data_IF_035957729366
#
_entry.id   IF_035957729366
#
_cell.length_a   1.000
_cell.length_b   1.000
_cell.length_c   1.000
_cell.angle_alpha   90.00
_cell.angle_beta   90.00
_cell.angle_gamma   90.00
#
_symmetry.space_group_name_H-M   'P 1'
#
loop_
_entity.id
_entity.type
_entity.pdbx_description
1 polymer ?
#
# COMPACT_ATOMS: atom_id res chain seq x y z
N UNK A 1 -9.75 -0.52 -13.12
CA UNK A 1 -8.03 -0.89 -13.46
C UNK A 1 -7.36 -1.99 -12.94
N UNK A 2 -6.86 -2.82 -14.06
CA UNK A 2 -6.36 -4.54 -14.16
C UNK A 2 -5.13 -4.47 -13.83
N UNK A 3 -4.20 -4.84 -12.88
CA UNK A 3 -2.65 -5.82 -12.39
C UNK A 3 -2.88 -6.67 -13.18
N UNK A 4 -2.07 -6.98 -14.18
CA UNK A 4 -1.59 -8.55 -14.66
C UNK A 4 -1.00 -8.90 -13.26
N UNK A 5 -0.54 -8.39 -12.41
CA UNK A 5 -0.05 -9.50 -11.19
C UNK A 5 -0.63 -9.40 -10.58
N UNK A 6 -2.14 -8.62 -10.01
CA UNK A 6 -2.70 -8.14 -9.10
C UNK A 6 -2.97 -9.92 -8.64
N UNK A 7 -3.22 -10.10 -7.25
CA UNK A 7 -3.64 -11.76 -6.96
C UNK A 7 -4.83 -11.36 -6.12
N UNK A 8 -5.72 -10.06 -5.84
CA UNK A 8 -6.93 -10.41 -5.49
C UNK A 8 -7.91 -10.33 -6.68
N UNK A 9 -7.39 -9.89 -8.10
CA UNK A 9 -8.14 -10.61 -9.44
C UNK A 9 -8.07 -11.83 -9.72
N UNK A 10 -6.64 -12.53 -9.41
CA UNK A 10 -6.67 -13.76 -10.33
C UNK A 10 -7.49 -15.10 -9.51
N UNK A 11 -7.65 -14.49 -7.83
CA UNK A 11 -7.74 -15.48 -7.16
C UNK A 11 -9.48 -15.62 -6.90
N UNK A 12 -9.93 -16.76 -8.13
CA UNK A 12 -11.37 -16.88 -8.32
C UNK A 12 -12.20 -17.06 -6.56
N UNK A 13 -11.66 -17.11 -5.75
CA UNK A 13 -12.73 -17.14 -4.68
C UNK A 13 -12.49 -16.37 -4.01
N UNK A 14 -11.55 -14.97 -4.18
CA UNK A 14 -11.91 -14.08 -3.32
C UNK A 14 -13.89 -13.10 -3.93
N UNK A 15 -14.42 -13.26 -3.15
CA UNK A 15 -15.52 -12.18 -3.58
C UNK A 15 -15.46 -10.83 -3.93
N UNK A 16 -15.78 -10.45 -4.68
CA UNK A 16 -15.63 -8.56 -5.25
C UNK A 16 -17.22 -8.21 -4.93
N UNK A 17 -17.03 -7.64 -3.52
CA UNK A 17 -18.31 -6.42 -3.77
C UNK A 17 -17.63 -5.35 -2.82
N UNK A 18 -18.53 -4.57 -2.50
CA UNK A 18 -18.38 -3.11 -1.62
C UNK A 18 -18.73 -3.87 -0.25
N UNK A 19 -17.90 -2.89 0.83
CA UNK A 19 -18.50 -3.30 2.27
C UNK A 19 -20.06 -2.77 2.31
N UNK A 20 -20.66 -3.07 2.82
CA UNK A 20 -22.19 -2.34 3.17
C UNK A 20 -21.38 -2.04 4.62
N UNK A 21 -23.03 -0.89 4.49
CA UNK A 21 -23.06 0.03 5.88
C UNK A 21 -22.94 -0.62 7.13
N UNK A 22 -23.42 -1.44 7.39
CA UNK A 22 -23.69 -2.16 8.69
C UNK A 22 -22.28 -2.86 9.10
N UNK A 23 -21.96 -3.79 7.90
CA UNK A 23 -20.10 -3.90 8.31
C UNK A 23 -19.45 -3.00 8.49
N UNK A 24 -18.88 -2.08 7.97
CA UNK A 24 -18.21 -0.74 8.17
C UNK A 24 -18.94 -0.58 9.50
N UNK A 25 -19.74 -0.34 10.09
CA UNK A 25 -20.39 0.47 11.34
C UNK A 25 -20.23 -0.53 12.58
N UNK A 26 -20.08 -1.68 12.19
CA UNK A 26 -20.06 -2.43 13.13
C UNK A 26 -18.49 -2.91 13.64
N UNK A 27 -17.68 -2.57 12.39
CA UNK A 27 -15.69 -2.69 12.30
C UNK A 27 -15.63 -1.11 13.06
N UNK A 28 -16.33 0.23 12.74
CA UNK A 28 -15.83 1.16 13.66
C UNK A 28 -16.05 1.04 14.86
N UNK A 29 -17.28 0.32 15.42
CA UNK A 29 -18.08 0.27 16.75
C UNK A 29 -16.71 -0.47 17.53
N UNK A 30 -16.18 -1.55 16.78
CA UNK A 30 -14.92 -2.61 17.65
C UNK A 30 -14.01 -1.54 17.88
N UNK A 31 -13.44 -0.76 16.60
CA UNK A 31 -12.15 -0.05 16.75
C UNK A 31 -12.56 0.85 17.68
N UNK A 32 -13.46 1.98 17.90
CA UNK A 32 -13.47 2.82 18.80
C UNK A 32 -13.83 2.41 20.21
N UNK A 33 -14.61 1.18 20.52
CA UNK A 33 -14.30 0.48 22.01
C UNK A 33 -13.30 0.11 22.64
N UNK A 34 -12.35 -0.15 21.46
CA UNK A 34 -10.51 -0.72 21.71
C UNK A 34 -9.83 0.72 21.82
N UNK A 35 -9.75 1.29 21.35
CA UNK A 35 -9.11 3.36 21.40
C UNK A 35 -9.81 3.69 23.30
N UNK A 36 -10.89 3.11 23.42
CA UNK A 36 -11.81 3.87 24.92
C UNK A 36 -11.00 3.24 25.36
N UNK A 37 -10.82 1.49 25.31
CA UNK A 37 -10.32 0.54 26.75
C UNK A 37 -8.90 0.82 26.63
N UNK A 38 -7.84 1.47 25.84
CA UNK A 38 -6.76 1.58 25.62
C UNK A 38 -6.61 3.31 25.12
N UNK A 39 -6.28 4.08 26.53
CA UNK A 39 -6.33 5.44 25.41
C UNK A 39 -4.69 5.76 25.86
N UNK A 40 -4.00 5.08 25.79
CA UNK A 40 -2.62 5.01 25.88
C UNK A 40 -1.89 4.70 24.48
N UNK A 41 -2.81 4.21 23.80
CA UNK A 41 -2.41 3.21 22.08
C UNK A 41 -2.57 4.27 21.02
N UNK A 42 -2.05 4.27 19.83
CA UNK A 42 -2.01 4.97 18.98
C UNK A 42 -2.70 3.93 17.81
N UNK A 43 -3.93 4.40 17.44
CA UNK A 43 -4.85 3.64 16.37
C UNK A 43 -4.52 4.44 15.43
N UNK A 44 -4.60 3.54 14.19
CA UNK A 44 -4.41 4.13 12.58
C UNK A 44 -4.99 3.30 11.93
N UNK A 45 -6.03 4.16 10.91
CA UNK A 45 -7.02 2.86 10.34
C UNK A 45 -6.11 3.19 8.63
N UNK A 46 -6.30 1.67 8.11
CA UNK A 46 -5.58 1.54 6.63
C UNK A 46 -6.52 1.20 5.60
N UNK A 47 -7.21 1.89 4.74
CA UNK A 47 -7.95 1.49 3.19
C UNK A 47 -6.84 0.72 2.51
N UNK A 48 -6.90 -0.37 2.13
CA UNK A 48 -6.21 -1.63 1.77
C UNK A 48 -7.54 -2.46 1.00
N UNK A 49 -6.86 -3.01 -0.05
CA UNK A 49 -7.52 -3.72 -0.98
C UNK A 49 -8.70 -3.66 -2.04
N UNK A 50 -8.72 -4.47 -3.25
CA UNK A 50 -9.73 -4.22 -4.41
C UNK A 50 -8.76 -2.32 -4.69
N UNK A 51 -10.27 -1.63 -4.97
CA UNK A 51 -9.61 -0.31 -4.85
C UNK A 51 -10.48 0.73 -3.78
N UNK A 52 -9.73 1.12 -2.92
CA UNK A 52 -10.49 2.04 -1.66
C UNK A 52 -11.50 3.34 -2.11
N UNK A 53 -10.85 3.83 -3.25
CA UNK A 53 -11.39 4.84 -3.79
C UNK A 53 -11.78 5.03 -5.00
N UNK A 54 -12.74 3.97 -4.94
CA UNK A 54 -14.08 3.65 -6.01
C UNK A 54 -15.19 4.79 -5.82
N UNK A 55 -15.65 5.80 -6.67
CA UNK A 55 -17.05 6.73 -6.65
C UNK A 55 -17.83 5.95 -5.79
N UNK A 56 -18.09 4.92 -6.04
CA UNK A 56 -19.26 3.82 -5.44
C UNK A 56 -18.67 3.64 -3.16
N UNK A 57 -17.43 4.05 -3.32
CA UNK A 57 -17.14 3.78 -2.21
C UNK A 57 -17.35 5.30 -1.02
N UNK A 58 -17.57 6.22 -1.92
CA UNK A 58 -17.50 7.71 -1.53
C UNK A 58 -18.27 8.04 0.07
N UNK A 59 -19.26 7.18 0.44
CA UNK A 59 -20.04 7.38 1.62
C UNK A 59 -18.78 6.73 2.69
N UNK A 60 -18.41 5.49 1.80
CA UNK A 60 -17.68 4.56 2.91
C UNK A 60 -16.23 5.66 3.46
N UNK A 61 -15.54 6.71 2.36
CA UNK A 61 -14.77 7.50 2.66
C UNK A 61 -15.30 8.33 3.80
N UNK A 62 -16.52 8.60 3.44
CA UNK A 62 -17.18 9.84 4.13
C UNK A 62 -17.13 9.41 6.04
N UNK A 63 -17.87 8.19 5.70
CA UNK A 63 -17.55 7.53 7.28
C UNK A 63 -16.11 7.41 8.28
N UNK A 64 -15.59 7.01 7.67
CA UNK A 64 -13.91 6.82 7.53
C UNK A 64 -13.67 8.21 8.38
N UNK A 65 -13.79 9.03 7.74
CA UNK A 65 -13.25 10.74 7.83
C UNK A 65 -13.44 11.16 9.23
N UNK A 66 -14.93 10.48 9.12
CA UNK A 66 -15.85 12.04 10.25
C UNK A 66 -15.31 10.77 11.42
N UNK A 67 -15.18 8.93 11.19
CA UNK A 67 -14.66 8.67 12.30
C UNK A 67 -13.31 8.94 12.94
N UNK A 68 -12.14 9.10 12.11
CA UNK A 68 -11.21 9.80 12.50
C UNK A 68 -11.15 11.35 13.10
N UNK A 69 -12.21 11.91 12.51
CA UNK A 69 -12.23 13.32 13.15
C UNK A 69 -13.07 13.26 14.60
N UNK A 70 -13.77 12.25 15.01
CA UNK A 70 -14.29 12.36 16.38
C UNK A 70 -13.61 11.48 17.53
N UNK A 71 -13.21 10.85 16.64
CA UNK A 71 -11.57 9.88 17.51
C UNK A 71 -10.55 10.45 17.56
N UNK A 72 -10.35 11.59 17.23
CA UNK A 72 -8.33 11.94 16.90
C UNK A 72 -7.36 11.39 15.98
N UNK A 73 -8.11 10.33 15.26
CA UNK A 73 -7.12 9.26 14.65
C UNK A 73 -7.14 9.34 13.08
N UNK A 74 -6.36 8.78 12.56
CA UNK A 74 -5.62 8.96 10.88
C UNK A 74 -5.63 7.64 10.47
N UNK A 75 -6.36 7.98 9.12
CA UNK A 75 -6.43 6.77 8.14
C UNK A 75 -5.29 7.04 6.71
N UNK A 76 -4.63 6.01 6.44
CA UNK A 76 -3.69 6.21 5.23
C UNK A 76 -4.91 5.60 4.39
N UNK A 77 -4.46 5.70 2.84
CA UNK A 77 -5.09 5.19 1.79
C UNK A 77 -4.20 4.64 0.60
N UNK A 78 -4.80 3.16 0.46
CA UNK A 78 -3.56 2.76 -0.44
C UNK A 78 -4.77 2.27 -1.70
N UNK A 79 -4.03 3.27 -2.70
CA UNK A 79 -4.70 3.35 -4.21
C UNK A 79 -4.30 2.71 -5.30
N UNK A 80 -5.12 2.71 -6.39
CA UNK A 80 -3.85 2.74 -7.75
C UNK A 80 -4.44 3.94 -8.28
N UNK A 81 -4.79 4.95 -7.49
CA UNK A 81 -4.74 6.35 -8.13
C UNK A 81 -5.82 6.54 -9.43
N UNK A 82 -6.55 5.88 -10.26
CA UNK A 82 -7.70 6.22 -11.23
C UNK A 82 -8.18 7.53 -10.36
N UNK A 83 -9.00 6.89 -9.46
CA UNK A 83 -10.08 8.34 -8.91
C UNK A 83 -9.13 8.99 -8.18
N UNK A 84 -8.15 9.38 -7.84
CA UNK A 84 -7.05 9.97 -7.03
C UNK A 84 -7.93 11.55 -7.11
N UNK A 85 -7.98 12.14 -8.35
CA UNK A 85 -8.69 13.70 -8.88
C UNK A 85 -9.60 13.91 -8.27
N UNK A 86 -10.42 12.85 -8.14
CA UNK A 86 -12.40 12.90 -7.50
C UNK A 86 -12.35 13.21 -6.16
N UNK A 87 -11.36 12.57 -5.62
CA UNK A 87 -11.24 12.53 -3.98
C UNK A 87 -10.15 14.10 -3.25
N UNK A 88 -9.68 14.50 -3.99
CA UNK A 88 -8.32 15.40 -4.18
C UNK A 88 -8.84 16.73 -2.83
N UNK A 89 -10.07 17.28 -3.38
CA UNK A 89 -10.68 18.37 -3.13
C UNK A 89 -11.26 17.82 -1.37
N UNK A 90 -11.56 16.51 -1.31
CA UNK A 90 -12.23 15.68 0.29
C UNK A 90 -10.87 15.76 1.20
N UNK A 91 -9.70 14.99 0.12
CA UNK A 91 -8.51 14.69 1.13
C UNK A 91 -7.97 16.50 1.60
N UNK A 92 -7.74 17.16 0.69
CA UNK A 92 -7.11 18.06 1.27
C UNK A 92 -8.06 19.01 2.24
N UNK A 93 -9.20 19.11 2.77
CA UNK A 93 -9.97 19.44 3.30
C UNK A 93 -9.54 19.01 4.97
N UNK A 94 -9.79 17.38 4.91
CA UNK A 94 -9.72 16.76 5.96
C UNK A 94 -7.85 15.84 6.03
N UNK A 95 -7.18 16.52 5.72
CA UNK A 95 -5.66 16.73 5.64
C UNK A 95 -5.27 16.52 7.26
N UNK A 96 -6.04 16.98 8.32
CA UNK A 96 -5.40 16.73 9.70
C UNK A 96 -5.68 15.00 9.87
N UNK A 97 -6.69 14.20 9.27
CA UNK A 97 -6.90 12.93 9.45
C UNK A 97 -6.36 11.87 8.67
N UNK A 98 -5.14 12.37 7.63
CA UNK A 98 -4.47 11.86 6.26
C UNK A 98 -3.35 11.58 6.89
N UNK A 99 -2.90 10.27 7.23
CA UNK A 99 -1.48 10.26 7.86
C UNK A 99 -0.70 10.01 6.69
N UNK A 100 -1.62 9.47 5.39
CA UNK A 100 -0.76 9.11 4.30
C UNK A 100 -1.61 8.54 2.78
N UNK A 101 -1.03 8.64 1.65
CA UNK A 101 -1.91 8.22 0.07
C UNK A 101 -0.31 7.62 -0.17
N UNK A 102 -0.91 6.29 -0.60
CA UNK A 102 0.43 5.15 -1.07
C UNK A 102 -0.76 5.31 -2.42
N UNK A 103 -0.20 6.03 -3.58
CA UNK A 103 -0.50 5.38 -5.09
C UNK A 103 0.02 4.90 -5.60
N UNK A 104 0.02 4.10 -6.72
CA UNK A 104 0.96 3.01 -7.23
C UNK A 104 1.14 3.37 -8.70
N UNK A 105 2.29 3.82 -9.21
CA UNK A 105 2.62 3.66 -10.45
C UNK A 105 3.88 2.88 -11.08
N UNK A 106 3.92 1.69 -11.83
CA UNK A 106 5.23 0.65 -12.12
C UNK A 106 5.48 1.69 -13.47
N UNK A 107 5.28 2.17 -14.13
CA UNK A 107 6.30 2.64 -15.03
C UNK A 107 5.82 4.57 -15.15
N UNK A 108 6.40 5.32 -16.38
CA UNK A 108 5.90 6.51 -16.11
C UNK A 108 4.94 6.25 -17.94
N UNK A 109 5.71 6.03 -18.62
CA UNK A 109 5.63 5.36 -19.88
C UNK A 109 4.96 4.02 -20.36
N UNK A 110 5.11 3.04 -18.97
CA UNK A 110 4.31 1.48 -19.71
C UNK A 110 3.81 0.97 -18.68
N UNK A 111 2.66 2.11 -17.75
CA UNK A 111 1.99 2.13 -16.67
C UNK A 111 1.02 1.07 -17.16
N UNK A 112 0.21 1.29 -18.08
CA UNK A 112 -1.10 0.92 -18.86
C UNK A 112 -0.65 -0.59 -19.24
N UNK A 113 0.51 -0.51 -19.23
CA UNK A 113 0.64 -2.33 -20.13
C UNK A 113 0.71 -3.23 -18.45
N UNK A 114 1.34 -2.72 -17.77
CA UNK A 114 1.04 -3.15 -16.22
C UNK A 114 -0.15 -3.18 -16.05
N UNK A 115 -0.73 -2.72 -15.41
CA UNK A 115 -2.36 -1.94 -14.70
C UNK A 115 -2.76 -0.92 -15.95
N UNK A 116 -3.38 -1.47 -16.32
CA UNK A 116 -4.62 -1.26 -17.42
C UNK A 116 -5.89 -1.20 -16.91
N UNK A 117 -6.44 0.01 -17.61
CA UNK A 117 -7.92 0.46 -17.10
C UNK A 117 -8.55 -0.41 -18.46
N UNK A 118 -9.94 -0.91 -17.83
CA UNK A 118 -10.83 -1.41 -18.85
C UNK A 118 -11.72 -0.54 -19.81
N UNK A 119 -11.37 0.43 -19.70
CA UNK A 119 -11.55 1.68 -20.75
C UNK A 119 -10.64 1.86 -21.53
N UNK A 120 -10.60 1.90 -22.41
CA UNK A 120 -9.21 1.98 -23.38
C UNK A 120 -8.40 3.21 -23.29
N UNK A 121 -9.80 3.88 -23.55
CA UNK A 121 -9.09 5.69 -23.68
C UNK A 121 -8.61 5.93 -22.96
N UNK A 122 -8.42 5.58 -21.26
CA UNK A 122 -7.42 5.82 -20.13
C UNK A 122 -5.91 5.07 -20.16
N UNK A 123 -6.19 4.43 -20.85
CA UNK A 123 -4.47 3.48 -20.96
C UNK A 123 -3.87 4.39 -22.26
N UNK A 124 -3.21 5.41 -21.55
CA UNK A 124 -2.53 6.81 -21.64
C UNK A 124 -1.40 7.04 -20.53
N UNK A 125 -0.52 7.85 -21.08
CA UNK A 125 0.92 8.72 -20.34
C UNK A 125 -0.30 10.07 -19.63
N UNK A 126 -1.11 10.04 -20.22
CA UNK A 126 -1.91 11.80 -19.73
C UNK A 126 -2.52 11.20 -18.56
N UNK A 127 -3.11 9.97 -17.85
CA UNK A 127 -3.85 9.35 -16.66
C UNK A 127 -2.71 9.37 -15.60
N UNK A 128 -1.37 9.09 -15.89
CA UNK A 128 0.08 8.58 -15.26
C UNK A 128 0.11 9.87 -14.75
N UNK A 129 0.61 10.86 -16.05
CA UNK A 129 0.72 12.22 -15.51
C UNK A 129 -0.14 13.16 -14.61
N UNK A 130 -2.12 13.02 -15.25
CA UNK A 130 -2.79 13.37 -13.92
C UNK A 130 -2.70 12.97 -12.77
N UNK A 131 -2.28 11.69 -12.54
CA UNK A 131 -2.00 11.02 -10.81
C UNK A 131 -0.69 12.25 -10.51
N UNK A 132 0.38 12.29 -11.19
CA UNK A 132 1.41 13.29 -10.83
C UNK A 132 1.16 14.44 -10.68
N UNK A 133 -0.13 14.91 -11.13
CA UNK A 133 -0.38 16.71 -10.38
C UNK A 133 -1.44 16.14 -9.65
N UNK A 134 -2.21 15.15 -9.16
CA UNK A 134 -2.87 15.19 -7.88
C UNK A 134 -1.85 15.39 -7.02
N UNK A 135 -0.89 13.66 -7.01
CA UNK A 135 -0.01 13.77 -5.86
C UNK A 135 0.60 15.25 -5.67
N UNK A 136 1.23 16.12 -6.39
CA UNK A 136 1.97 17.12 -6.37
C UNK A 136 1.42 18.50 -5.82
N UNK A 137 -0.13 18.14 -5.67
CA UNK A 137 -0.82 19.23 -5.37
C UNK A 137 -1.38 18.04 -3.96
N UNK A 138 -1.55 17.13 -3.46
CA UNK A 138 -1.54 16.21 -2.04
C UNK A 138 -0.22 17.37 -1.08
N UNK A 139 0.87 16.93 -1.90
CA UNK A 139 2.24 17.05 -0.92
C UNK A 139 2.15 18.61 -0.66
N UNK A 140 1.61 19.64 -1.88
CA UNK A 140 1.59 21.22 -1.50
C UNK A 140 0.63 21.43 -0.33
N UNK A 141 -0.41 20.67 -0.26
CA UNK A 141 -0.86 20.69 0.90
C UNK A 141 -0.76 20.00 2.31
N UNK A 142 0.54 19.57 2.30
CA UNK A 142 1.18 19.28 3.25
C UNK A 142 0.54 17.40 4.10
N UNK A 143 0.19 16.84 3.02
CA UNK A 143 -0.57 15.58 2.91
C UNK A 143 0.91 14.81 2.39
N UNK A 144 1.32 13.86 3.44
CA UNK A 144 2.15 12.76 2.98
C UNK A 144 1.89 12.24 1.62
N UNK A 145 2.95 11.47 0.55
CA UNK A 145 2.52 10.79 -0.36
C UNK A 145 3.96 9.45 -0.35
N UNK A 146 3.53 8.54 -0.34
CA UNK A 146 4.20 7.77 -0.56
C UNK A 146 3.77 6.98 -2.17
N UNK A 147 4.59 7.19 -2.60
CA UNK A 147 4.12 6.58 -4.47
C UNK A 147 5.03 5.02 -4.45
N UNK A 148 4.37 3.77 -4.77
CA UNK A 148 4.87 2.49 -5.31
C UNK A 148 4.97 2.11 -6.48
N UNK A 149 5.99 1.23 -7.16
CA UNK A 149 6.43 0.83 -8.25
C UNK A 149 6.81 -0.35 -8.08
N UNK A 150 5.78 -1.15 -8.25
CA UNK A 150 6.42 -2.38 -8.57
C UNK A 150 6.83 -3.05 -9.95
N UNK A 151 7.90 -3.80 -9.72
CA UNK A 151 9.17 -4.13 -10.78
C UNK A 151 9.12 -5.15 -11.51
N UNK A 152 8.69 -5.41 -12.49
CA UNK A 152 9.03 -6.87 -13.28
C UNK A 152 9.64 -6.92 -14.39
N UNK A 153 10.16 -7.97 -15.06
CA UNK A 153 11.06 -8.15 -16.53
C UNK A 153 10.74 -7.16 -17.35
N UNK A 154 9.66 -6.57 -17.48
CA UNK A 154 8.94 -5.63 -18.22
C UNK A 154 9.26 -4.12 -18.07
N UNK A 155 9.39 -3.84 -17.16
CA UNK A 155 9.23 -2.05 -16.91
C UNK A 155 10.63 -1.69 -15.57
N UNK A 156 11.25 -2.85 -15.41
CA UNK A 156 12.67 -3.24 -14.26
C UNK A 156 13.85 -1.69 -14.91
N UNK A 157 14.05 -1.94 -16.09
CA UNK A 157 14.66 -0.29 -17.07
C UNK A 157 14.02 0.74 -16.71
N UNK A 158 12.81 0.80 -16.93
CA UNK A 158 11.83 2.39 -16.11
C UNK A 158 12.22 3.01 -15.20
N UNK A 159 12.72 2.21 -14.09
CA UNK A 159 13.16 2.91 -13.10
C UNK A 159 13.19 3.91 -13.06
N UNK A 160 14.98 4.40 -14.01
CA UNK A 160 15.49 5.64 -14.21
C UNK A 160 14.89 6.17 -14.94
N UNK A 161 14.12 6.29 -15.69
CA UNK A 161 13.06 7.31 -16.55
C UNK A 161 12.23 7.91 -15.30
N UNK A 162 11.93 6.87 -14.70
CA UNK A 162 10.52 7.19 -13.60
C UNK A 162 11.22 8.16 -12.92
N UNK A 163 13.01 7.84 -12.32
CA UNK A 163 13.19 8.85 -11.35
C UNK A 163 13.77 9.91 -11.72
N UNK A 164 14.09 10.32 -12.82
CA UNK A 164 14.15 11.36 -13.98
C UNK A 164 13.03 12.36 -14.35
N UNK A 165 11.66 11.91 -14.83
CA UNK A 165 10.63 12.51 -14.30
C UNK A 165 10.12 12.99 -13.05
N UNK A 166 10.35 11.95 -12.00
CA UNK A 166 10.00 12.96 -10.58
C UNK A 166 11.22 13.85 -10.18
N UNK A 167 12.61 14.02 -10.19
CA UNK A 167 13.34 14.78 -10.48
C UNK A 167 12.50 16.10 -11.11
N UNK A 168 12.12 16.20 -12.36
CA UNK A 168 11.68 17.30 -13.35
C UNK A 168 10.68 18.09 -12.81
N UNK A 169 9.89 16.83 -12.35
CA UNK A 169 8.48 17.41 -11.19
C UNK A 169 8.58 17.85 -10.13
N UNK A 170 10.06 17.45 -9.27
CA UNK A 170 10.31 18.40 -8.32
C UNK A 170 9.86 17.48 -7.33
N UNK A 171 9.29 16.11 -6.86
CA UNK A 171 8.28 15.68 -6.32
C UNK A 171 9.34 15.45 -5.05
N UNK A 172 11.15 14.58 -5.48
CA UNK A 172 11.80 14.26 -4.94
C UNK A 172 12.26 14.85 -3.88
N UNK A 173 12.28 16.55 -3.91
CA UNK A 173 12.51 17.87 -3.26
C UNK A 173 11.63 17.44 -2.06
N UNK A 174 10.31 17.23 -2.38
CA UNK A 174 9.23 17.26 -1.12
C UNK A 174 9.82 16.47 0.36
N UNK A 175 9.90 17.32 1.20
CA UNK A 175 10.08 15.99 2.75
C UNK A 175 8.85 14.74 3.11
N UNK A 176 7.72 15.45 2.34
CA UNK A 176 6.56 15.06 2.61
C UNK A 176 6.29 13.50 1.28
N UNK A 177 7.37 13.67 0.75
CA UNK A 177 7.70 12.76 -0.50
C UNK A 177 8.11 11.31 -0.09
N UNK A 178 7.82 10.04 -0.84
CA UNK A 178 8.78 8.93 -0.38
C UNK A 178 8.30 8.29 -1.74
N UNK A 179 9.27 7.90 -2.16
CA UNK A 179 9.22 6.73 -3.07
C UNK A 179 9.62 5.39 -3.12
N UNK A 180 8.77 4.12 -2.83
CA UNK A 180 8.97 2.93 -2.60
C UNK A 180 9.15 1.91 -4.14
N UNK A 181 10.48 1.46 -3.97
CA UNK A 181 10.28 0.56 -5.45
C UNK A 181 9.83 -1.15 -4.71
N UNK A 182 9.14 -1.56 -5.05
CA UNK A 182 8.65 -2.63 -4.44
C UNK A 182 9.01 -4.11 -6.20
N UNK A 183 8.54 -5.16 -5.47
CA UNK A 183 8.98 -6.12 -6.76
C UNK A 183 7.41 -6.96 -6.78
N UNK A 184 7.31 -7.05 -8.21
CA UNK A 184 6.32 -8.44 -8.05
C UNK A 184 6.42 -9.46 -7.95
N UNK A 185 5.23 -9.87 -6.61
CA UNK A 185 5.85 -11.35 -5.91
C UNK A 185 4.40 -12.39 -5.71
N UNK A 186 4.94 -13.48 -6.72
CA UNK A 186 3.84 -14.27 -6.82
C UNK A 186 3.64 -15.56 -5.45
N UNK A 187 4.75 -15.59 -4.63
CA UNK A 187 4.72 -16.77 -3.78
C UNK A 187 4.15 -17.07 -2.88
N UNK A 188 2.59 -16.47 -2.86
CA UNK A 188 1.24 -17.02 -2.13
C UNK A 188 0.11 -17.26 -3.17
N UNK A 189 0.55 -16.95 -4.37
CA UNK A 189 -0.60 -17.09 -4.94
C UNK A 189 -0.67 -18.28 -6.33
N UNK A 190 0.13 -19.10 -6.37
CA UNK A 190 0.54 -20.30 -7.61
C UNK A 190 -0.14 -19.56 -9.15
N UNK A 191 0.23 -17.62 -9.39
CA UNK A 191 -0.12 -17.44 -10.47
C UNK A 191 1.03 -17.85 -11.89
N UNK A 192 1.56 -18.34 -11.04
CA UNK A 192 2.65 -18.58 -12.63
C UNK A 192 3.19 -17.43 -13.15
N UNK A 193 3.63 -16.27 -12.72
CA UNK A 193 3.00 -15.04 -13.19
C UNK A 193 4.84 -14.89 -13.74
N UNK A 194 5.11 -14.91 -15.50
CA UNK A 194 6.46 -15.36 -15.55
C UNK A 194 7.57 -14.13 -15.24
N UNK A 195 7.21 -13.28 -15.47
CA UNK A 195 7.48 -12.25 -15.48
C UNK A 195 8.23 -11.77 -14.57
N UNK A 196 8.70 -12.39 -12.91
CA UNK A 196 9.29 -12.24 -11.83
C UNK A 196 10.87 -12.42 -12.17
N UNK A 197 11.18 -11.07 -10.99
CA UNK A 197 12.32 -10.77 -10.92
C UNK A 197 12.69 -11.12 -10.00
N UNK A 198 14.20 -11.94 -10.05
CA UNK A 198 14.69 -11.98 -8.44
C UNK A 198 15.19 -10.72 -7.34
N UNK A 199 15.07 -10.61 -6.73
CA UNK A 199 15.99 -10.14 -5.91
C UNK A 199 16.78 -9.58 -6.23
N UNK A 200 17.98 -10.32 -6.52
CA UNK A 200 19.42 -9.86 -6.98
C UNK A 200 19.50 -9.56 -8.37
N UNK A 201 18.35 -9.45 -9.32
CA UNK A 201 18.45 -9.24 -10.53
C UNK A 201 17.57 -7.36 -10.54
N UNK A 202 17.04 -7.26 -9.41
CA UNK A 202 16.90 -5.91 -9.38
C UNK A 202 17.58 -4.97 -8.36
N UNK A 203 18.69 -5.43 -7.14
CA UNK A 203 19.63 -5.41 -6.88
C UNK A 203 20.71 -4.80 -7.88
N UNK A 204 20.67 -5.62 -8.98
CA UNK A 204 22.01 -5.19 -9.75
C UNK A 204 21.50 -3.88 -10.43
N UNK A 205 20.19 -3.99 -10.73
CA UNK A 205 19.82 -2.88 -11.66
C UNK A 205 19.74 -1.44 -10.98
N UNK A 206 19.46 -1.29 -9.95
CA UNK A 206 19.82 -0.30 -8.34
C UNK A 206 21.20 0.24 -8.03
N UNK A 207 21.54 -0.84 -8.67
CA UNK A 207 23.48 -0.49 -8.41
C UNK A 207 24.21 0.81 -9.31
N UNK A 208 23.30 0.73 -10.41
CA UNK A 208 24.03 1.56 -11.71
C UNK A 208 23.98 2.54 -11.36
N UNK A 209 23.09 3.18 -10.49
CA UNK A 209 23.11 4.93 -10.35
C UNK A 209 22.89 5.17 -8.70
N UNK A 210 23.20 6.23 -8.17
CA UNK A 210 22.82 6.22 -6.45
C UNK A 210 21.20 6.75 -6.79
N UNK A 211 20.51 6.33 -5.43
CA UNK A 211 19.50 6.60 -5.54
C UNK A 211 19.18 7.71 -3.71
N UNK A 212 18.17 9.24 -4.28
CA UNK A 212 18.33 9.99 -3.36
C UNK A 212 17.45 9.21 -2.21
N UNK A 213 17.53 9.99 -1.45
CA UNK A 213 17.67 10.04 0.39
C UNK A 213 15.70 9.03 0.66
N UNK A 214 14.89 9.56 -0.25
CA UNK A 214 13.67 9.67 0.18
C UNK A 214 13.16 8.37 -0.77
N UNK A 215 13.94 7.57 -1.86
CA UNK A 215 13.48 6.52 -2.61
C UNK A 215 14.00 5.29 -1.82
N UNK A 216 13.21 4.41 -1.91
CA UNK A 216 13.54 3.14 -0.76
C UNK A 216 13.33 1.74 -1.82
N UNK A 217 14.33 0.87 -1.56
CA UNK A 217 13.33 -0.39 -1.67
C UNK A 217 13.18 -1.30 -1.14
N UNK A 218 11.87 -1.90 -1.35
CA UNK A 218 10.93 -2.87 -0.55
C UNK A 218 11.59 -4.18 -0.76
N UNK A 219 12.47 -4.78 -0.05
CA UNK A 219 12.85 -6.10 -0.15
C UNK A 219 13.19 -6.54 0.74
N UNK A 220 13.38 -8.09 1.00
CA UNK A 220 13.36 -9.25 2.41
C UNK A 220 14.57 -8.75 3.20
N UNK A 221 14.62 -9.49 3.88
CA UNK A 221 15.81 -8.93 4.62
C UNK A 221 17.26 -9.39 4.47
N UNK A 222 16.63 -10.57 4.05
CA UNK A 222 17.87 -11.45 2.63
C UNK A 222 18.66 -10.53 1.79
N UNK A 223 18.18 -9.38 1.49
CA UNK A 223 18.53 -8.90 0.25
C UNK A 223 19.36 -7.41 0.69
N UNK A 224 19.20 -7.50 2.22
CA UNK A 224 19.82 -6.50 2.91
C UNK A 224 21.59 -6.79 3.45
N UNK A 225 21.03 -7.83 3.58
CA UNK A 225 22.58 -8.82 4.52
C UNK A 225 23.51 -8.56 2.65
N UNK A 226 22.98 -9.00 1.57
CA UNK A 226 23.33 -8.95 0.52
C UNK A 226 23.87 -7.74 -0.15
N UNK A 227 22.80 -6.53 -0.10
CA UNK A 227 22.95 -5.53 -0.26
C UNK A 227 24.45 -5.04 0.82
N UNK A 228 24.53 -4.91 1.77
CA UNK A 228 25.53 -4.60 3.04
C UNK A 228 26.80 -5.19 2.25
N UNK A 229 27.09 -6.59 2.32
CA UNK A 229 28.23 -7.63 1.99
C UNK A 229 28.56 -7.07 0.50
N UNK A 230 27.48 -6.29 -0.45
CA UNK A 230 28.16 -5.81 -1.81
C UNK A 230 28.53 -4.41 -1.49
N UNK A 231 28.45 -3.52 -0.57
CA UNK A 231 28.94 -1.79 -0.36
C UNK A 231 27.62 -1.16 -0.66
N UNK A 232 27.00 -1.87 -0.81
CA UNK A 232 25.72 -0.70 -1.91
C UNK A 232 24.86 -0.04 -0.27
N UNK A 233 24.75 1.09 -0.82
CA UNK A 233 24.20 2.43 0.06
C UNK A 233 22.74 2.52 -0.41
N UNK A 234 21.59 1.22 -0.80
CA UNK A 234 20.29 1.53 -0.56
C UNK A 234 20.15 1.68 0.63
N UNK A 235 19.57 2.94 0.61
CA UNK A 235 17.98 3.76 1.14
C UNK A 235 17.54 3.14 1.60
N UNK A 236 17.44 1.72 2.72
CA UNK A 236 16.50 0.81 2.59
C UNK A 236 15.73 1.21 3.53
N UNK A 237 14.25 1.34 3.46
CA UNK A 237 13.68 2.10 4.66
C UNK A 237 14.30 0.91 6.39
N UNK A 238 15.03 1.42 6.58
CA UNK A 238 15.27 0.28 8.06
C UNK A 238 13.93 -0.12 8.88
N UNK A 239 13.43 -1.26 7.97
CA UNK A 239 12.51 -2.00 9.29
C UNK A 239 14.06 -2.41 10.05
N UNK A 240 13.42 -2.06 11.25
CA UNK A 240 14.13 -2.07 12.54
C UNK A 240 13.67 -3.89 13.13
N UNK A 241 13.62 -4.59 11.91
CA UNK A 241 13.25 -5.81 12.29
C UNK A 241 14.40 -6.84 12.64
N UNK A 242 14.41 -7.07 13.81
CA UNK A 242 16.03 -8.32 14.34
C UNK A 242 14.97 -9.58 13.66
N UNK A 243 14.45 -10.17 12.75
CA UNK A 243 13.90 -10.95 12.62
C UNK A 243 13.65 -11.07 10.94
N UNK A 244 13.87 -12.80 10.51
CA UNK A 244 14.71 -13.28 9.21
C UNK A 244 13.06 -13.27 8.45
N UNK A 245 11.75 -13.36 8.89
CA UNK A 245 10.52 -13.23 8.30
C UNK A 245 10.41 -11.81 8.02
N UNK A 246 8.79 -12.33 7.15
CA UNK A 246 7.61 -11.12 6.72
C UNK A 246 7.39 -10.30 8.07
N UNK A 247 7.16 -9.20 7.83
CA UNK A 247 6.67 -7.89 8.82
C UNK A 247 5.44 -8.41 9.32
N UNK A 248 4.29 -9.25 8.52
CA UNK A 248 3.45 -9.56 8.99
C UNK A 248 3.12 -10.69 10.45
N UNK A 249 4.51 -11.67 10.68
CA UNK A 249 5.08 -12.10 11.17
C UNK A 249 6.01 -12.14 12.51
N UNK A 250 6.12 -10.54 12.64
CA UNK A 250 6.68 -10.26 13.64
C UNK A 250 5.45 -10.14 14.42
N UNK A 251 5.98 -10.39 16.04
CA UNK A 251 5.53 -10.53 17.41
C UNK A 251 5.36 -8.64 17.84
N UNK A 252 6.28 -7.85 16.84
CA UNK A 252 6.14 -6.35 17.74
C UNK A 252 4.93 -5.61 16.62
N UNK A 253 4.44 -5.98 15.78
CA UNK A 253 3.54 -5.37 14.42
C UNK A 253 2.10 -5.58 15.19
N UNK A 254 1.45 -4.76 15.69
CA UNK A 254 0.12 -4.84 15.85
C UNK A 254 -0.84 -4.51 14.67
N UNK A 255 -0.75 -4.63 13.23
CA UNK A 255 -1.23 -4.52 12.38
C UNK A 255 -2.41 -5.55 11.91
N UNK A 256 -3.65 -5.66 11.76
CA UNK A 256 -4.22 -6.18 11.33
C UNK A 256 -4.93 -5.81 10.22
N UNK A 257 -5.60 -6.96 8.88
CA UNK A 257 -6.13 -6.76 8.20
C UNK A 257 -7.53 -7.42 8.06
N UNK A 258 -8.87 -6.61 8.34
CA UNK A 258 -9.85 -7.07 8.54
C UNK A 258 -10.87 -7.02 6.96
N UNK A 259 -11.57 -8.58 6.64
CA UNK A 259 -12.31 -8.38 5.86
C UNK A 259 -13.54 -7.94 5.54
N UNK A 260 -14.30 -7.94 4.85
CA UNK A 260 -16.00 -7.79 4.29
C UNK A 260 -16.88 -8.60 5.25
N UNK A 261 -16.14 -9.78 5.34
CA UNK A 261 -16.59 -11.52 6.54
C UNK A 261 -16.55 -10.86 7.84
N UNK A 262 -15.48 -10.07 8.37
CA UNK A 262 -15.36 -9.44 9.60
C UNK A 262 -14.04 -10.90 9.98
N UNK A 263 -13.59 -11.23 8.66
CA UNK A 263 -11.89 -12.26 9.30
C UNK A 263 -10.92 -11.34 9.05
N UNK A 264 -10.24 -11.45 10.27
CA UNK A 264 -9.08 -10.66 10.33
C UNK A 264 -7.81 -11.27 10.21
N UNK A 265 -7.06 -10.59 9.64
CA UNK A 265 -5.51 -11.60 9.11
C UNK A 265 -4.47 -10.23 9.32
N UNK A 266 -2.84 -11.03 9.09
CA UNK A 266 -1.84 -10.49 9.69
C UNK A 266 -1.38 -10.31 8.22
N UNK A 267 -1.30 -10.36 7.13
CA UNK A 267 -0.98 -10.04 5.52
C UNK A 267 -1.72 -9.82 4.40
N UNK A 268 -1.65 -8.80 4.04
CA UNK A 268 -2.65 -7.98 3.09
C UNK A 268 -2.45 -9.61 1.88
N UNK A 269 -1.57 -10.51 1.31
CA UNK A 269 -2.06 -11.32 0.88
C UNK A 269 -2.45 -12.49 0.96
N UNK A 270 -2.59 -12.32 1.99
CA UNK A 270 -3.83 -13.68 2.94
C UNK A 270 -5.44 -13.25 2.80
N UNK A 271 -5.69 -11.81 2.69
CA UNK A 271 -7.02 -11.46 3.38
C UNK A 271 -7.85 -12.08 2.11
N UNK A 272 -9.01 -12.53 2.70
CA UNK A 272 -10.13 -13.11 2.12
C UNK A 272 -10.16 -14.63 1.67
N UNK A 273 -8.93 -15.12 2.12
CA UNK A 273 -8.81 -16.62 2.36
C UNK A 273 -8.59 -17.05 3.59
N UNK A 274 -9.88 -17.97 3.88
CA UNK A 274 -10.42 -18.03 5.09
C UNK A 274 -9.41 -18.93 5.92
N UNK A 275 -8.93 -19.76 4.97
CA UNK A 275 -7.80 -20.85 6.12
C UNK A 275 -6.43 -19.89 6.57
N UNK A 276 -6.64 -18.18 6.31
CA UNK A 276 -5.59 -17.91 6.78
C UNK A 276 -5.68 -16.88 7.88
N UNK A 277 -7.33 -17.03 7.95
CA UNK A 277 -8.12 -16.02 9.27
C UNK A 277 -7.73 -16.38 10.53
N UNK A 278 -7.02 -15.60 11.35
CA UNK A 278 -6.83 -15.49 12.58
C UNK A 278 -8.22 -15.78 13.29
N UNK A 279 -8.50 -15.33 13.26
CA UNK A 279 -10.05 -15.01 14.27
C UNK A 279 -11.04 -13.78 13.30
N UNK A 280 -12.70 -14.46 13.80
CA UNK A 280 -13.39 -13.02 13.40
C UNK A 280 -13.46 -12.03 14.31
N UNK A 281 -13.32 -10.65 13.86
CA UNK A 281 -13.15 -9.41 14.14
C UNK A 281 -13.92 -9.06 14.95
N UNK A 282 -13.91 -9.16 16.52
CA UNK A 282 -14.42 -8.06 17.93
C UNK A 282 -13.94 -7.79 18.41
N UNK A 283 -13.94 -7.06 19.52
CA UNK A 283 -13.42 -6.44 20.52
C UNK A 283 -12.85 -7.15 21.39
N UNK A 284 -13.56 -8.26 21.83
CA UNK A 284 -12.59 -9.57 22.38
C UNK A 284 -11.59 -10.32 22.28
N UNK A 285 -11.75 -10.80 20.93
CA UNK A 285 -10.95 -11.16 20.07
C UNK A 285 -9.91 -10.28 20.01
N UNK A 286 -10.05 -9.42 19.43
CA UNK A 286 -8.50 -8.47 19.35
C UNK A 286 -8.05 -8.02 20.86
N UNK A 287 -8.84 -7.68 21.83
CA UNK A 287 -8.05 -7.79 23.08
C UNK A 287 -7.03 -8.54 23.69
N UNK A 288 -7.54 -9.99 22.81
CA UNK A 288 -7.44 -11.19 23.97
C UNK A 288 -6.25 -11.80 22.89
N UNK A 289 -6.28 -11.59 21.84
CA UNK A 289 -5.01 -11.91 20.97
C UNK A 289 -3.95 -11.58 21.22
N UNK A 290 -2.79 -13.00 21.47
CA UNK A 290 -1.37 -12.89 21.67
C UNK A 290 -0.48 -13.37 20.42
N UNK A 291 0.36 -12.52 20.03
CA UNK A 291 1.36 -12.87 18.78
C UNK A 291 2.03 -14.47 19.44
N UNK A 292 1.93 -15.41 18.40
CA UNK A 292 2.39 -16.54 18.62
C UNK A 292 3.72 -16.42 18.32
N UNK A 293 4.59 -16.06 19.18
CA UNK A 293 6.08 -16.17 18.90
C UNK A 293 6.60 -18.03 17.61
N UNK A 294 6.89 -17.16 16.75
CA UNK A 294 7.47 -18.39 15.99
C UNK A 294 9.05 -18.62 15.87
N UNK A 295 9.39 -19.37 17.09
CA UNK A 295 10.27 -19.87 16.92
C UNK A 295 11.16 -20.52 16.08
#
# INVERSE_FOLDING_TARGET
MHCTYCYQQNDKTLEKKLISDETLDKILSIIAQYMEANPNKTVRLGLFGGEPLLIENEKVIDKILQFCKEHKTTVHITTNGSFLSYYLKKFIINRRFISGIYPTIDSMALNYMTRYDLDPSRNNTNETFKLLCCIKTLLHYGIHVDLGTNIDRHNHKEIWNTLDDLKKLQLLQDKNFAWTIGRVDDRLYETNFPDIMMESEILAELQSKPLPDNVHAAFLKTCYNFADKMGLKLNLREHKQTHSYCWSTSSSSNVFYVDMNLKTYRCTCTVGRSRYSLFDFSYENLTNYRPVAVT
#
